data_IF_592047579347
#
_entry.id   IF_592047579347
#
_cell.length_a   1.000
_cell.length_b   1.000
_cell.length_c   1.000
_cell.angle_alpha   90.00
_cell.angle_beta   90.00
_cell.angle_gamma   90.00
#
_symmetry.space_group_name_H-M   'P 1'
#
loop_
_entity.id
_entity.type
_entity.pdbx_description
1 polymer ?
#
# COMPACT_ATOMS: atom_id res chain seq x y z
N UNK A 1 7.22 -17.49 1.92
CA UNK A 1 8.25 -18.60 0.82
C UNK A 1 8.61 -18.04 -0.46
N UNK A 2 9.66 -18.20 -0.45
CA UNK A 2 11.03 -17.51 -1.16
C UNK A 2 10.37 -18.52 -2.82
N UNK A 3 9.36 -17.29 -3.37
CA UNK A 3 8.88 -17.60 -4.98
C UNK A 3 9.48 -17.01 -5.99
N UNK A 4 10.28 -17.62 -6.44
CA UNK A 4 10.85 -16.95 -8.19
C UNK A 4 11.12 -15.54 -8.17
N UNK A 5 11.62 -14.93 -7.26
CA UNK A 5 12.37 -13.69 -7.03
C UNK A 5 11.36 -12.71 -6.71
N UNK A 6 10.48 -12.89 -6.10
CA UNK A 6 9.65 -12.01 -5.86
C UNK A 6 9.39 -11.97 -4.24
N UNK A 7 9.08 -10.88 -3.38
CA UNK A 7 8.67 -10.99 -1.89
C UNK A 7 7.18 -10.30 -2.04
N UNK A 8 6.24 -11.01 -1.62
CA UNK A 8 5.07 -10.64 -1.26
C UNK A 8 5.33 -10.28 0.35
N UNK A 9 4.58 -8.80 0.39
CA UNK A 9 4.38 -8.20 1.74
C UNK A 9 2.70 -8.15 1.91
N UNK A 10 2.14 -8.67 2.99
CA UNK A 10 0.65 -8.72 3.09
C UNK A 10 0.69 -7.80 5.03
N UNK A 11 -0.73 -7.45 5.15
CA UNK A 11 -1.27 -7.26 6.06
C UNK A 11 -2.53 -7.28 6.12
N UNK A 12 -3.33 -7.71 7.76
CA UNK A 12 -4.34 -8.58 7.64
C UNK A 12 -4.30 -8.82 9.83
N UNK A 13 -5.40 -8.64 10.06
CA UNK A 13 -5.63 -9.64 11.44
C UNK A 13 -5.70 -11.23 10.97
N UNK A 14 -5.78 -12.38 11.77
CA UNK A 14 -5.47 -13.23 12.03
C UNK A 14 -6.46 -14.35 11.27
N UNK A 15 -7.89 -13.48 10.88
CA UNK A 15 -8.26 -14.47 10.53
C UNK A 15 -8.84 -14.14 8.51
N UNK A 16 -8.10 -12.98 8.01
CA UNK A 16 -8.22 -12.15 7.10
C UNK A 16 -7.13 -11.28 6.32
N UNK A 17 -6.08 -11.82 5.57
CA UNK A 17 -5.27 -10.42 4.71
C UNK A 17 -6.45 -10.14 3.70
N UNK A 18 -6.35 -8.81 4.13
CA UNK A 18 -7.27 -7.58 3.28
C UNK A 18 -6.41 -7.20 2.36
N UNK A 19 -5.10 -6.94 2.38
CA UNK A 19 -4.03 -6.33 1.39
C UNK A 19 -2.81 -6.45 1.30
N UNK A 20 -2.05 -6.63 0.39
CA UNK A 20 -1.08 -6.79 -0.14
C UNK A 20 -0.11 -6.44 -1.18
N UNK A 21 1.28 -6.42 -1.28
CA UNK A 21 1.78 -5.62 -2.33
C UNK A 21 2.85 -6.94 -2.64
N UNK A 22 2.65 -7.34 -3.76
CA UNK A 22 4.04 -8.38 -4.24
C UNK A 22 5.20 -7.49 -4.60
N UNK A 23 6.41 -7.86 -4.65
CA UNK A 23 7.27 -6.73 -5.39
C UNK A 23 8.56 -7.65 -5.56
N UNK A 24 9.21 -7.46 -6.83
CA UNK A 24 10.60 -8.62 -7.08
C UNK A 24 11.24 -7.91 -6.20
N UNK A 25 12.12 -9.01 -6.17
CA UNK A 25 13.91 -9.33 -5.37
C UNK A 25 14.52 -8.10 -5.94
N UNK A 26 14.35 -7.97 -7.35
CA UNK A 26 15.37 -7.08 -8.01
C UNK A 26 14.93 -5.44 -7.38
N UNK A 27 13.91 -5.43 -6.86
CA UNK A 27 13.57 -4.16 -6.19
C UNK A 27 13.46 -3.66 -5.30
N UNK A 28 13.95 -4.96 -4.38
CA UNK A 28 14.33 -4.72 -3.10
C UNK A 28 15.19 -3.58 -2.09
N UNK A 29 16.15 -3.60 -3.01
CA UNK A 29 17.06 -2.23 -2.68
C UNK A 29 16.71 -0.83 -2.72
N UNK A 30 15.76 -0.92 -3.98
CA UNK A 30 15.09 0.75 -4.27
C UNK A 30 13.79 0.71 -2.70
N UNK A 31 13.33 -0.19 -1.82
CA UNK A 31 12.36 0.25 -1.01
C UNK A 31 12.98 1.74 0.28
N UNK A 32 12.53 2.35 0.29
CA UNK A 32 12.04 3.68 1.33
C UNK A 32 11.23 3.69 2.61
N UNK A 33 10.07 3.20 2.49
CA UNK A 33 9.57 3.29 3.46
C UNK A 33 8.28 2.12 2.93
N UNK A 34 7.70 1.30 3.69
CA UNK A 34 6.26 0.41 3.93
C UNK A 34 5.57 1.24 5.07
N UNK A 35 4.13 1.63 4.98
CA UNK A 35 3.37 1.83 5.46
C UNK A 35 2.17 1.37 5.63
N UNK A 36 2.17 0.22 6.59
CA UNK A 36 1.11 -0.52 6.81
C UNK A 36 -0.31 0.15 7.46
N UNK A 37 -1.41 0.24 6.85
CA UNK A 37 -2.31 0.76 7.99
C UNK A 37 -3.89 -0.40 8.92
N UNK A 38 -3.72 -0.47 9.55
CA UNK A 38 -4.65 -1.46 10.01
C UNK A 38 -5.41 -1.56 9.19
N UNK A 39 -5.84 -3.10 8.64
CA UNK A 39 -6.89 -3.84 7.67
C UNK A 39 -7.30 -3.65 6.55
N UNK A 40 -7.05 -2.55 5.73
CA UNK A 40 -7.65 -1.62 4.47
C UNK A 40 -7.04 -0.83 3.63
N UNK A 41 -5.43 -0.70 4.15
CA UNK A 41 -4.85 0.02 3.09
C UNK A 41 -2.72 -0.15 3.65
N UNK A 42 -1.82 -0.31 2.44
CA UNK A 42 -0.84 -0.61 2.41
C UNK A 42 0.05 0.11 1.56
N UNK A 43 0.92 1.03 1.63
CA UNK A 43 1.65 1.94 0.73
C UNK A 43 3.00 1.74 0.84
N UNK A 44 3.57 1.44 -0.01
CA UNK A 44 5.13 1.23 -0.71
C UNK A 44 5.64 2.22 -1.19
N UNK A 45 6.52 2.87 -1.11
CA UNK A 45 7.37 3.73 -1.16
C UNK A 45 8.78 3.37 -2.21
N UNK A 46 9.29 3.39 -3.30
CA UNK A 46 9.98 2.93 -4.08
C UNK A 46 11.04 4.32 -4.90
N UNK A 47 12.31 4.20 -4.48
CA UNK A 47 13.04 5.36 -4.76
C UNK A 47 14.20 4.18 -6.06
N UNK A 48 13.86 4.17 -7.47
CA UNK A 48 15.07 3.84 -8.42
C UNK A 48 16.64 4.94 -8.24
N UNK A 49 16.54 5.67 -7.48
CA UNK A 49 17.68 6.79 -7.82
C UNK A 49 17.27 7.76 -9.01
N UNK A 50 16.32 7.15 -10.23
CA UNK A 50 16.18 8.12 -11.15
C UNK A 50 14.45 8.22 -11.26
N UNK A 51 13.61 7.64 -10.63
CA UNK A 51 12.15 7.56 -10.00
C UNK A 51 12.11 7.34 -8.92
N UNK A 52 10.97 8.22 -8.26
CA UNK A 52 10.15 7.79 -7.20
C UNK A 52 8.93 7.63 -7.68
N UNK A 53 8.71 6.33 -7.00
CA UNK A 53 7.51 5.77 -7.34
C UNK A 53 6.87 5.00 -5.87
N UNK A 54 5.42 5.23 -5.79
CA UNK A 54 4.59 4.92 -4.45
C UNK A 54 3.60 4.45 -4.97
N UNK A 55 3.40 2.50 -4.46
CA UNK A 55 2.45 1.73 -4.75
C UNK A 55 1.45 2.09 -3.46
N UNK A 56 0.08 2.04 -3.98
CA UNK A 56 -0.60 2.05 -2.32
C UNK A 56 -1.82 1.21 -3.06
N UNK A 57 -1.98 0.16 -2.13
CA UNK A 57 -2.68 -1.23 -2.04
C UNK A 57 -4.19 -1.33 -1.46
N UNK A 58 -5.35 -0.94 -1.85
CA UNK A 58 -6.25 -0.79 -0.35
C UNK A 58 -7.41 -1.15 -0.58
N UNK A 59 -8.26 -1.99 0.28
CA UNK A 59 -9.45 -2.41 0.32
C UNK A 59 -10.72 -1.52 0.77
N UNK A 60 -11.06 -1.26 -0.54
CA UNK A 60 -12.42 -0.16 -0.16
C UNK A 60 -13.15 -0.77 0.28
N UNK A 61 -14.20 0.10 1.42
CA UNK A 61 -15.39 -0.44 1.95
C UNK A 61 -16.49 -0.77 1.50
N UNK A 62 -17.13 -2.08 2.30
CA UNK A 62 -18.14 -2.92 1.51
C UNK A 62 -19.79 -1.93 1.28
N UNK A 63 -20.49 -1.94 0.51
CA UNK A 63 -21.82 -1.52 0.52
C UNK A 63 -22.47 -1.57 1.73
N UNK A 64 -22.01 -2.31 2.90
CA UNK A 64 -23.31 -2.39 3.72
C UNK A 64 -22.06 -1.61 5.16
N UNK A 65 -20.85 -0.72 4.99
CA UNK A 65 -20.35 -0.63 5.72
C UNK A 65 -21.12 0.84 6.56
N UNK A 66 -20.55 1.44 7.74
CA UNK A 66 -21.04 2.79 7.91
C UNK A 66 -20.66 4.11 7.36
N UNK A 67 -21.66 4.87 6.88
CA UNK A 67 -20.97 5.94 6.42
C UNK A 67 -19.79 6.73 7.38
N UNK A 68 -19.34 6.57 8.13
CA UNK A 68 -18.06 6.79 9.16
C UNK A 68 -17.07 5.84 8.87
N UNK A 69 -17.30 4.66 8.33
CA UNK A 69 -16.24 3.93 8.19
C UNK A 69 -15.70 4.13 6.81
N UNK A 70 -16.43 4.64 6.00
CA UNK A 70 -16.64 5.15 4.50
C UNK A 70 -15.54 6.24 4.40
N UNK A 71 -15.98 7.26 5.69
CA UNK A 71 -15.34 8.84 5.40
C UNK A 71 -13.91 8.66 6.00
N UNK A 72 -14.04 7.56 6.62
CA UNK A 72 -13.10 7.19 7.50
C UNK A 72 -11.37 6.91 6.68
N UNK A 73 -12.10 5.48 5.54
CA UNK A 73 -11.39 5.28 4.71
C UNK A 73 -10.76 6.14 3.32
N UNK A 74 -12.03 7.28 3.33
CA UNK A 74 -11.56 8.52 2.17
C UNK A 74 -10.42 8.84 2.91
N UNK A 75 -10.57 10.19 4.03
CA UNK A 75 -9.86 10.55 4.96
C UNK A 75 -8.14 10.16 4.68
N UNK A 76 -8.42 8.43 5.42
CA UNK A 76 -7.08 8.33 5.46
C UNK A 76 -6.06 7.91 4.08
N UNK A 77 -6.81 7.45 2.78
CA UNK A 77 -6.15 7.01 1.80
C UNK A 77 -6.24 8.28 1.66
N UNK A 78 -6.91 9.61 1.27
CA UNK A 78 -6.43 11.03 1.13
C UNK A 78 -5.31 11.29 1.58
N UNK A 79 -5.15 11.02 2.88
CA UNK A 79 -3.43 11.67 3.74
C UNK A 79 -2.19 10.71 3.48
N UNK A 80 -2.59 10.08 1.85
CA UNK A 80 -1.37 9.30 1.80
C UNK A 80 -1.17 9.90 0.28
N UNK A 81 -2.29 10.05 -0.72
CA UNK A 81 -2.42 10.35 -2.15
C UNK A 81 -2.03 11.86 -2.07
N UNK A 82 -2.78 12.87 -0.90
CA UNK A 82 -2.22 14.30 -1.37
C UNK A 82 -1.16 15.10 -1.23
N UNK A 83 -0.39 14.18 -0.43
CA UNK A 83 1.69 14.01 -0.51
C UNK A 83 2.36 13.92 -1.55
N UNK A 84 1.91 13.10 -2.50
CA UNK A 84 2.42 12.90 -3.97
C UNK A 84 2.36 14.33 -4.31
N UNK A 85 3.79 14.57 -4.72
CA UNK A 85 3.89 15.93 -5.67
C UNK A 85 4.17 15.19 -7.31
N UNK A 86 4.05 15.97 -8.50
CA UNK A 86 4.36 15.57 -9.60
C UNK A 86 5.10 14.60 -10.10
N UNK A 87 6.36 14.99 -9.26
CA UNK A 87 7.50 14.22 -9.25
C UNK A 87 7.34 12.34 -8.80
N UNK A 88 6.40 12.39 -8.36
CA UNK A 88 5.95 10.93 -7.82
C UNK A 88 5.21 9.77 -8.98
N UNK A 89 5.48 8.98 -9.68
CA UNK A 89 4.64 8.15 -10.22
C UNK A 89 3.80 7.45 -9.36
N UNK A 90 2.44 7.30 -9.31
CA UNK A 90 1.24 5.87 -8.83
C UNK A 90 1.16 4.95 -9.17
#
# INVERSE_FOLDING_TARGET
MRGDGYRLMYHGTTDRIKVGIVISEALRNHFTSINCIPDRLMAVKLDTGKIMMRMISAYAPQVGCTAKEKSSFYEVLGQYVHPIGDEEVL
#
